data_IF_937444847361
#
_entry.id   IF_937444847361
#
_cell.length_a   1.000
_cell.length_b   1.000
_cell.length_c   1.000
_cell.angle_alpha   90.00
_cell.angle_beta   90.00
_cell.angle_gamma   90.00
#
_symmetry.space_group_name_H-M   'P 1'
#
loop_
_entity.id
_entity.type
_entity.pdbx_description
1 polymer ?
#
# COMPACT_ATOMS: atom_id res chain seq x y z
N UNK A 1 63.74 51.32 23.75
CA UNK A 1 63.69 51.36 22.50
C UNK A 1 61.93 50.35 21.94
N UNK A 2 60.96 50.69 22.03
CA UNK A 2 60.09 49.41 21.28
C UNK A 2 60.12 49.46 19.76
N UNK A 3 59.70 48.19 19.66
CA UNK A 3 59.28 48.09 17.96
C UNK A 3 57.97 48.55 17.41
N UNK A 4 57.66 49.33 16.62
CA UNK A 4 56.75 49.38 15.94
C UNK A 4 55.49 48.39 15.56
N UNK A 5 54.10 48.65 16.38
CA UNK A 5 53.45 47.55 15.62
C UNK A 5 52.79 48.02 13.93
N UNK A 6 52.96 46.52 13.25
CA UNK A 6 52.72 46.72 12.10
C UNK A 6 51.22 46.46 12.09
N UNK A 7 50.59 47.26 11.26
CA UNK A 7 49.07 47.26 10.86
C UNK A 7 48.66 46.52 10.46
N UNK A 8 48.02 45.08 10.09
CA UNK A 8 46.95 44.42 9.16
C UNK A 8 46.02 45.13 8.40
N UNK A 9 46.30 45.61 7.15
CA UNK A 9 45.28 45.81 6.72
C UNK A 9 44.13 44.98 6.12
N UNK A 10 43.22 44.86 6.65
CA UNK A 10 41.93 43.80 6.96
C UNK A 10 42.05 43.93 4.91
N UNK A 11 41.53 42.86 4.03
CA UNK A 11 40.94 43.03 2.60
C UNK A 11 39.53 43.28 3.05
N UNK A 12 39.06 44.12 1.96
CA UNK A 12 37.84 44.73 1.69
C UNK A 12 37.18 43.75 1.12
N UNK A 13 35.53 43.26 2.08
CA UNK A 13 35.15 42.43 1.24
C UNK A 13 34.21 42.67 0.17
N UNK A 14 34.45 42.53 -1.25
CA UNK A 14 33.55 43.36 -2.37
C UNK A 14 32.26 42.36 -1.88
N UNK A 15 31.36 43.42 -1.41
CA UNK A 15 30.03 43.12 -1.39
C UNK A 15 29.30 42.70 -2.89
N UNK A 16 29.62 41.47 -3.85
CA UNK A 16 29.22 40.68 -4.31
C UNK A 16 27.39 40.72 -4.58
N UNK A 17 26.65 41.78 -5.28
CA UNK A 17 24.84 41.51 -5.35
C UNK A 17 24.58 40.30 -5.76
N UNK A 18 24.12 39.54 -5.12
CA UNK A 18 23.43 38.81 -5.82
C UNK A 18 22.36 39.12 -7.20
N UNK A 19 22.89 38.81 -8.22
CA UNK A 19 22.49 38.90 -9.91
C UNK A 19 20.88 38.51 -9.44
N UNK A 20 20.33 38.94 -9.50
CA UNK A 20 18.55 39.47 -9.84
C UNK A 20 18.06 38.44 -11.12
N UNK A 21 18.53 37.22 -10.87
CA UNK A 21 18.07 36.37 -12.20
C UNK A 21 16.69 36.41 -12.42
N UNK A 22 16.13 37.35 -12.65
CA UNK A 22 14.74 37.29 -13.59
C UNK A 22 14.49 35.95 -14.40
N UNK A 23 13.83 34.99 -13.41
CA UNK A 23 13.87 33.61 -14.54
C UNK A 23 12.12 34.29 -15.13
N UNK A 24 12.43 35.31 -16.17
CA UNK A 24 11.59 35.54 -17.32
C UNK A 24 10.69 34.91 -18.07
N UNK A 25 10.11 33.69 -17.50
CA UNK A 25 9.07 33.31 -18.56
C UNK A 25 9.72 32.90 -20.18
N UNK A 26 9.69 31.73 -20.04
CA UNK A 26 10.36 30.98 -21.87
C UNK A 26 8.91 30.08 -21.23
N UNK A 27 8.87 29.47 -20.45
CA UNK A 27 8.08 28.57 -20.21
C UNK A 27 6.33 29.02 -20.10
N UNK A 28 5.80 29.24 -21.14
CA UNK A 28 4.37 29.40 -20.99
C UNK A 28 2.99 27.88 -21.24
N UNK A 29 3.18 27.20 -20.17
CA UNK A 29 2.43 25.96 -20.26
C UNK A 29 1.39 26.00 -21.06
N UNK A 30 1.61 25.37 -22.64
CA UNK A 30 0.25 25.35 -23.62
C UNK A 30 -0.72 25.59 -22.47
N UNK A 31 -1.90 26.15 -23.00
CA UNK A 31 -3.23 26.23 -22.19
C UNK A 31 -3.51 24.51 -21.87
N UNK A 32 -3.87 24.17 -20.79
CA UNK A 32 -4.47 22.88 -21.04
C UNK A 32 -5.91 22.95 -21.20
N UNK A 33 -6.21 22.31 -22.40
CA UNK A 33 -7.34 22.12 -22.63
C UNK A 33 -8.19 21.35 -21.64
N UNK A 34 -8.84 21.72 -20.88
CA UNK A 34 -9.42 20.63 -19.86
C UNK A 34 -10.81 19.99 -21.10
N UNK A 35 -10.34 19.10 -21.41
CA UNK A 35 -11.05 18.21 -21.78
C UNK A 35 -12.05 18.00 -21.21
N UNK A 36 -13.29 18.57 -21.40
CA UNK A 36 -14.76 18.85 -21.04
C UNK A 36 -15.10 17.89 -20.92
N UNK A 37 -14.87 17.16 -19.29
CA UNK A 37 -15.32 15.52 -19.26
C UNK A 37 -16.70 15.44 -19.44
N UNK A 38 -17.02 14.66 -20.51
CA UNK A 38 -18.58 14.43 -20.78
C UNK A 38 -19.14 13.91 -19.67
N UNK A 39 -20.47 14.48 -18.71
CA UNK A 39 -20.95 13.54 -18.11
C UNK A 39 -21.17 12.54 -18.77
N UNK A 40 -20.58 11.81 -18.11
CA UNK A 40 -20.74 10.00 -18.11
C UNK A 40 -22.39 10.04 -17.80
N UNK A 41 -23.01 9.89 -18.48
CA UNK A 41 -24.35 9.19 -18.27
C UNK A 41 -24.83 8.33 -17.26
N UNK A 42 -25.55 9.13 -16.70
CA UNK A 42 -25.61 8.56 -15.02
C UNK A 42 -27.11 7.69 -15.03
N UNK A 43 -26.13 6.47 -16.02
CA UNK A 43 -27.12 5.01 -15.49
C UNK A 43 -27.19 4.42 -14.49
N UNK A 44 -27.85 3.59 -13.98
CA UNK A 44 -28.05 2.59 -12.73
C UNK A 44 -26.56 1.91 -12.21
N UNK A 45 -25.58 1.77 -13.50
CA UNK A 45 -24.62 1.31 -13.37
C UNK A 45 -23.28 2.16 -12.59
N UNK A 46 -23.48 3.74 -12.48
CA UNK A 46 -22.38 4.53 -11.91
C UNK A 46 -23.12 4.67 -10.75
N UNK A 47 -23.90 4.67 -9.87
CA UNK A 47 -24.70 4.76 -8.61
C UNK A 47 -24.11 3.27 -7.83
N UNK A 48 -24.33 2.60 -8.62
CA UNK A 48 -23.92 1.03 -8.11
C UNK A 48 -21.85 0.91 -7.93
N UNK A 49 -21.58 1.40 -8.56
CA UNK A 49 -19.79 1.79 -8.81
C UNK A 49 -19.59 2.72 -7.87
N UNK A 50 -20.09 3.97 -7.78
CA UNK A 50 -19.72 4.57 -6.94
C UNK A 50 -20.05 4.44 -5.04
N UNK A 51 -21.09 3.22 -5.00
CA UNK A 51 -21.29 2.90 -3.66
C UNK A 51 -20.28 1.60 -3.54
N UNK A 52 -19.98 1.24 -4.32
CA UNK A 52 -18.84 0.21 -4.06
C UNK A 52 -17.42 0.73 -3.91
N UNK A 53 -17.04 1.95 -4.37
CA UNK A 53 -15.76 3.04 -4.49
C UNK A 53 -15.69 3.15 -3.04
N UNK A 54 -17.14 4.05 -2.51
CA UNK A 54 -17.13 4.40 -0.96
C UNK A 54 -17.49 2.90 -0.22
N UNK A 55 -17.78 2.04 -0.50
CA UNK A 55 -17.56 1.06 0.86
C UNK A 55 -16.19 0.46 0.66
N UNK A 56 -15.44 0.42 -0.55
CA UNK A 56 -14.00 0.26 -0.38
C UNK A 56 -12.79 1.38 0.15
N UNK A 57 -13.48 2.47 0.43
CA UNK A 57 -12.29 3.77 1.07
C UNK A 57 -12.88 4.07 2.58
N UNK A 58 -14.21 3.11 3.04
CA UNK A 58 -14.40 3.18 4.11
C UNK A 58 -13.50 2.88 5.75
N UNK A 59 -12.85 3.17 6.44
CA UNK A 59 -12.17 2.77 7.79
C UNK A 59 -12.59 1.84 8.24
N UNK A 60 -11.65 0.43 8.73
CA UNK A 60 -12.04 -0.86 9.19
C UNK A 60 -10.32 -0.56 10.36
N UNK A 61 -10.59 -1.16 11.38
CA UNK A 61 -9.81 -1.53 12.17
C UNK A 61 -8.96 -2.74 12.29
N UNK A 62 -8.02 -3.06 11.49
CA UNK A 62 -7.24 -4.24 11.75
C UNK A 62 -5.78 -4.22 12.31
N UNK A 63 -6.13 -5.76 12.67
CA UNK A 63 -4.31 -6.40 13.10
C UNK A 63 -3.56 -7.22 12.52
N UNK A 64 -2.49 -7.28 12.06
CA UNK A 64 -1.78 -8.50 11.50
C UNK A 64 -1.03 -9.37 12.59
N UNK A 65 -1.17 -10.31 12.19
CA UNK A 65 -0.67 -11.28 13.19
C UNK A 65 0.80 -11.23 13.50
N UNK A 66 1.67 -11.46 14.36
CA UNK A 66 2.70 -12.04 14.27
C UNK A 66 3.00 -12.84 13.85
N UNK A 67 4.15 -13.17 13.38
CA UNK A 67 4.96 -14.69 12.67
C UNK A 67 6.24 -14.98 13.21
N UNK A 68 6.01 -16.21 13.64
CA UNK A 68 7.36 -17.08 14.11
C UNK A 68 8.42 -16.82 13.15
N UNK A 69 8.54 -16.78 12.23
CA UNK A 69 9.19 -16.60 11.41
C UNK A 69 10.44 -15.47 11.59
N UNK A 70 11.42 -15.51 11.72
CA UNK A 70 12.80 -14.31 12.45
C UNK A 70 13.26 -13.54 10.79
N UNK A 71 12.48 -13.95 9.83
CA UNK A 71 12.93 -13.34 8.20
C UNK A 71 11.28 -12.46 7.95
N UNK A 72 10.52 -12.89 8.78
CA UNK A 72 8.82 -11.77 8.40
C UNK A 72 9.08 -10.70 7.91
N UNK A 73 8.89 -10.29 6.82
CA UNK A 73 8.91 -8.75 6.77
C UNK A 73 7.81 -8.14 8.15
N UNK A 74 8.48 -7.19 8.52
CA UNK A 74 7.60 -5.93 9.29
C UNK A 74 8.25 -4.41 9.14
N UNK A 75 7.51 -3.75 8.90
CA UNK A 75 6.54 -3.42 8.35
C UNK A 75 6.10 -4.18 7.01
N UNK A 76 4.70 -4.77 6.97
CA UNK A 76 3.89 -5.23 5.87
C UNK A 76 3.70 -4.10 5.34
N UNK A 77 3.72 -4.19 3.59
CA UNK A 77 3.45 -3.20 2.99
C UNK A 77 2.30 -3.25 1.46
N UNK A 78 0.76 -2.82 1.47
CA UNK A 78 0.16 -3.23 0.67
C UNK A 78 -0.27 -1.88 -0.60
N UNK A 79 0.12 -1.85 -2.04
CA UNK A 79 -0.01 -0.93 -2.77
C UNK A 79 -1.62 -0.65 -3.51
N UNK A 80 -2.11 0.41 -3.59
CA UNK A 80 -3.27 0.58 -4.67
C UNK A 80 -3.09 1.83 -5.43
N UNK A 81 -3.30 1.85 -6.67
CA UNK A 81 -2.96 2.88 -7.11
C UNK A 81 -2.24 3.56 -7.26
N UNK A 82 -1.04 3.63 -7.10
CA UNK A 82 0.44 3.87 -6.55
C UNK A 82 0.29 4.41 -4.84
N UNK A 83 -0.62 4.32 -4.06
CA UNK A 83 -0.57 4.78 -2.81
C UNK A 83 0.01 3.65 -1.84
N UNK A 84 0.82 3.48 -1.20
CA UNK A 84 1.54 2.63 -0.01
C UNK A 84 1.02 2.60 0.67
N UNK A 85 0.47 1.29 1.67
CA UNK A 85 0.20 1.28 3.21
C UNK A 85 0.94 0.15 3.78
N UNK A 86 1.23 1.16 5.08
CA UNK A 86 2.08 0.27 5.76
C UNK A 86 1.39 -0.76 6.87
N UNK A 87 1.43 -1.70 7.02
CA UNK A 87 0.53 -2.32 7.97
C UNK A 87 1.86 -3.44 9.24
N UNK A 88 2.06 -2.59 10.75
CA UNK A 88 2.71 -3.07 11.61
C UNK A 88 2.09 -4.33 11.97
N UNK A 89 3.30 -6.13 12.58
CA UNK A 89 2.75 -6.58 13.22
C UNK A 89 2.08 -6.44 14.17
N UNK A 90 1.27 -7.40 15.19
CA UNK A 90 0.57 -6.88 16.63
C UNK A 90 0.21 -5.74 17.06
N UNK A 91 -0.29 -4.94 16.20
CA UNK A 91 -0.71 -3.97 16.50
C UNK A 91 -2.19 -3.15 15.60
N UNK A 92 -2.84 -2.71 16.35
CA UNK A 92 -3.96 -2.14 15.72
C UNK A 92 -4.10 -1.27 14.90
N UNK A 93 -4.44 -0.96 13.78
CA UNK A 93 -3.98 -0.19 12.58
C UNK A 93 -5.54 0.65 11.84
N UNK A 94 -5.93 1.71 11.61
CA UNK A 94 -7.27 2.32 10.96
C UNK A 94 -6.53 2.00 9.35
N UNK A 95 -7.30 1.67 8.81
CA UNK A 95 -7.26 1.43 7.52
C UNK A 95 -8.15 1.35 6.30
N UNK A 96 -8.00 2.22 5.14
CA UNK A 96 -9.07 1.39 4.08
C UNK A 96 -9.18 0.31 3.82
N UNK A 97 -10.76 -0.24 3.86
CA UNK A 97 -11.10 -1.90 3.07
C UNK A 97 -10.37 -1.83 1.93
N UNK A 98 -10.04 -1.22 0.78
CA UNK A 98 -9.47 -1.70 -0.22
C UNK A 98 -7.90 -2.04 0.45
N UNK A 99 -7.39 -1.69 1.25
CA UNK A 99 -6.01 -2.02 1.41
C UNK A 99 -6.63 -3.85 2.40
N UNK A 100 -7.41 -4.10 3.16
CA UNK A 100 -7.95 -5.13 3.32
C UNK A 100 -7.87 -6.45 2.53
N UNK A 101 -8.56 -5.57 1.45
CA UNK A 101 -8.77 -6.61 0.22
C UNK A 101 -7.55 -7.29 -0.17
N UNK A 102 -6.59 -6.11 -0.31
CA UNK A 102 -4.98 -6.71 -0.69
C UNK A 102 -4.63 -7.87 -0.31
N UNK A 103 -4.79 -7.52 0.89
CA UNK A 103 -4.37 -8.78 2.36
C UNK A 103 -4.70 -10.10 2.30
N UNK A 104 -6.52 -9.63 2.04
CA UNK A 104 -6.91 -10.96 2.02
C UNK A 104 -7.08 -12.02 0.48
N UNK A 105 -6.36 -11.13 -0.26
CA UNK A 105 -6.14 -11.58 -1.45
C UNK A 105 -4.52 -12.49 -1.85
N UNK A 106 -3.48 -11.86 -0.56
CA UNK A 106 -2.35 -12.60 -0.75
C UNK A 106 -2.65 -14.34 0.29
N UNK A 107 -2.33 -14.41 -1.16
CA UNK A 107 -2.91 -16.62 -0.40
C UNK A 107 -1.42 -17.00 -1.04
N UNK A 108 -0.47 -18.18 -0.18
CA UNK A 108 0.15 -18.75 -0.61
C UNK A 108 -0.28 -20.21 -0.70
N UNK A 109 0.05 -21.06 -1.90
CA UNK A 109 -0.35 -22.43 -2.49
C UNK A 109 0.93 -23.20 -1.36
N UNK A 110 0.83 -24.43 -0.80
CA UNK A 110 1.42 -25.25 -0.35
C UNK A 110 0.95 -26.36 -1.32
N UNK A 111 1.95 -27.26 -2.36
CA UNK A 111 1.61 -28.70 -2.31
C UNK A 111 2.02 -29.72 -1.53
N UNK A 112 1.65 -30.23 -0.88
CA UNK A 112 2.03 -31.73 -0.39
C UNK A 112 1.82 -33.02 -1.08
N UNK A 113 2.51 -33.93 -1.50
CA UNK A 113 2.25 -35.12 -1.90
C UNK A 113 2.77 -36.24 -1.45
N UNK A 114 1.69 -36.82 -0.11
CA UNK A 114 2.03 -38.03 0.91
C UNK A 114 2.22 -38.84 0.15
N UNK A 115 3.04 -39.98 0.27
CA UNK A 115 2.86 -41.48 -0.38
C UNK A 115 1.81 -42.02 0.57
N UNK A 116 0.78 -43.05 -0.23
CA UNK A 116 -0.01 -43.60 0.37
C UNK A 116 -0.14 -45.39 0.28
N UNK A 117 -0.40 -45.94 0.79
CA UNK A 117 -0.90 -47.73 0.07
C UNK A 117 -1.80 -47.97 -0.29
N UNK A 118 -2.21 -47.98 -1.57
CA UNK A 118 -3.76 -48.30 -1.77
C UNK A 118 -3.85 -50.22 -1.42
N UNK A 119 -5.30 -49.80 -1.36
CA UNK A 119 -6.03 -51.26 -1.06
C UNK A 119 -5.49 -52.54 -0.97
N UNK A 120 -4.88 -52.53 -2.53
CA UNK A 120 -4.12 -53.13 -3.53
C UNK A 120 -2.41 -53.24 -2.86
N UNK A 121 -1.93 -53.20 -1.83
CA UNK A 121 -0.57 -52.97 -1.28
C UNK A 121 0.47 -51.79 -2.54
N UNK A 122 -0.20 -51.40 -3.20
CA UNK A 122 0.64 -50.59 -4.51
C UNK A 122 0.83 -49.11 -3.66
N UNK A 123 1.99 -48.44 -3.69
CA UNK A 123 2.68 -47.37 -3.55
C UNK A 123 1.86 -46.25 -4.35
N UNK A 124 0.85 -45.47 -3.90
CA UNK A 124 0.36 -44.24 -4.64
C UNK A 124 0.39 -42.73 -4.30
N UNK A 125 0.59 -41.44 -4.79
CA UNK A 125 0.76 -41.07 -4.12
C UNK A 125 -0.05 -39.72 -4.53
N UNK A 126 -0.72 -38.93 -3.35
CA UNK A 126 -1.58 -37.93 -3.48
C UNK A 126 -1.38 -36.60 -3.60
N UNK A 127 -1.84 -36.01 -4.62
CA UNK A 127 -1.55 -34.22 -4.66
C UNK A 127 -2.77 -33.65 -3.77
N UNK A 128 -2.17 -33.24 -2.73
CA UNK A 128 -3.13 -32.56 -1.94
C UNK A 128 -2.58 -30.76 -1.95
N UNK A 129 -3.20 -29.88 -2.39
CA UNK A 129 -2.96 -28.36 -2.55
C UNK A 129 -4.23 -27.88 -1.31
N UNK A 130 -2.99 -26.43 -0.48
CA UNK A 130 -3.95 -26.32 0.30
C UNK A 130 -3.04 -24.80 0.61
N UNK A 131 -3.73 -23.71 0.21
CA UNK A 131 -4.15 -22.29 0.65
C UNK A 131 -4.75 -21.49 1.91
N UNK A 132 -3.51 -20.48 1.99
CA UNK A 132 -3.67 -20.14 3.65
C UNK A 132 -2.83 -18.74 3.16
N UNK A 133 -3.92 -17.56 3.92
CA UNK A 133 -3.19 -16.39 3.71
C UNK A 133 -1.84 -16.32 3.95
N UNK A 134 -0.88 -15.49 2.56
CA UNK A 134 0.33 -15.30 3.29
C UNK A 134 0.43 -13.96 4.58
N UNK A 135 -0.78 -13.30 4.67
CA UNK A 135 -0.57 -12.42 5.74
C UNK A 135 -1.54 -12.29 6.74
N UNK A 136 -2.02 -13.32 8.12
CA UNK A 136 -2.53 -13.48 8.79
C UNK A 136 -3.64 -12.09 9.83
N UNK A 137 -4.54 -12.03 9.47
CA UNK A 137 -4.82 -10.29 9.59
C UNK A 137 -6.06 -11.06 10.41
N UNK A 138 -6.65 -10.07 11.53
CA UNK A 138 -8.06 -9.95 12.28
C UNK A 138 -8.74 -8.94 12.02
N UNK A 139 -9.83 -8.81 11.49
CA UNK A 139 -10.66 -7.66 11.56
C UNK A 139 -11.02 -6.76 13.26
N UNK A 140 -11.00 -6.09 13.53
CA UNK A 140 -10.70 -5.77 15.18
C UNK A 140 -12.44 -5.08 15.24
N UNK A 141 -12.40 -3.81 14.05
CA UNK A 141 -13.95 -3.13 14.10
C UNK A 141 -13.91 -3.08 12.73
N UNK A 142 -15.58 -2.81 11.91
CA UNK A 142 -15.72 -2.66 10.91
C UNK A 142 -16.97 -2.10 11.19
N UNK A 143 -17.30 -0.57 10.90
CA UNK A 143 -18.65 -0.12 11.31
C UNK A 143 -19.69 0.06 10.09
N UNK A 144 -19.09 -0.98 8.93
CA UNK A 144 -20.09 -1.45 7.95
C UNK A 144 -20.63 -3.01 8.42
N UNK A 145 -22.13 -3.16 8.57
CA UNK A 145 -22.60 -4.29 8.83
C UNK A 145 -22.47 -5.07 7.56
N UNK A 146 -21.92 -4.97 6.56
CA UNK A 146 -21.84 -5.87 5.54
C UNK A 146 -20.22 -6.40 5.33
N UNK A 147 -19.57 -5.58 5.66
CA UNK A 147 -18.01 -5.93 6.21
C UNK A 147 -18.08 -7.30 6.21
N UNK A 148 -18.91 -8.03 7.08
CA UNK A 148 -18.34 -9.22 7.91
C UNK A 148 -18.43 -10.31 6.43
N UNK A 149 -19.58 -10.40 5.46
CA UNK A 149 -20.19 -10.92 4.85
C UNK A 149 -19.02 -11.11 3.38
N UNK A 150 -18.84 -9.44 3.07
CA UNK A 150 -17.78 -9.24 1.83
C UNK A 150 -15.94 -10.17 2.58
N UNK A 151 -15.84 -9.83 3.58
CA UNK A 151 -14.48 -10.51 4.01
C UNK A 151 -15.03 -11.97 3.89
N UNK A 152 -15.37 -12.65 4.61
CA UNK A 152 -16.14 -13.92 4.21
C UNK A 152 -15.84 -14.32 2.53
N UNK A 153 -16.15 -13.67 2.31
CA UNK A 153 -16.26 -13.69 0.48
C UNK A 153 -15.25 -14.09 -0.24
N UNK A 154 -14.53 -12.97 0.32
CA UNK A 154 -12.78 -12.78 -0.39
C UNK A 154 -12.27 -14.04 0.32
N UNK A 155 -12.03 -14.32 1.85
CA UNK A 155 -11.42 -15.47 2.43
C UNK A 155 -11.58 -16.68 1.30
N UNK A 156 -12.85 -16.67 1.27
CA UNK A 156 -13.16 -18.39 -0.03
C UNK A 156 -13.33 -18.07 -1.16
N UNK A 157 -12.96 -17.17 -1.38
CA UNK A 157 -12.37 -16.83 -3.16
C UNK A 157 -11.49 -17.74 -3.37
N UNK A 158 -11.51 -18.23 -4.81
CA UNK A 158 -10.40 -19.24 -5.11
C UNK A 158 -9.44 -18.17 -5.52
N UNK A 159 -7.77 -18.23 -5.37
CA UNK A 159 -7.32 -17.25 -6.34
C UNK A 159 -6.83 -18.26 -7.80
#
# INVERSE_FOLDING_TARGET
MAPPKKSIDSPEVETVQPAEHTFDSIYSPPPIEIETVRPLNSGAGDSKQLAELAFNEEIVEVMLHESTDPNAENPVFTACNGVTQYFFRGQVQAVKRKYVAILAAAKEHAIRTPEYTDSQGARATKITRTSSLKYPFSVISDPNPRGSAWLKTLLHSPT
#
